data_IF_657519125957
#
_entry.id   IF_657519125957
#
_cell.length_a   1.000
_cell.length_b   1.000
_cell.length_c   1.000
_cell.angle_alpha   90.00
_cell.angle_beta   90.00
_cell.angle_gamma   90.00
#
_symmetry.space_group_name_H-M   'P 1'
#
loop_
_entity.id
_entity.type
_entity.pdbx_description
1 polymer ?
#
# COMPACT_ATOMS: atom_id res chain seq x y z
N UNK A 1 -16.96 -19.04 -9.68
CA UNK A 1 -18.50 -19.46 -9.21
C UNK A 1 -18.34 -18.33 -8.45
N UNK A 2 -19.76 -17.79 -8.58
CA UNK A 2 -19.93 -16.10 -7.20
C UNK A 2 -20.76 -17.26 -6.34
N UNK A 3 -20.09 -16.44 -5.41
CA UNK A 3 -20.96 -17.06 -3.83
C UNK A 3 -21.23 -15.71 -3.28
N UNK A 4 -22.29 -15.19 -2.25
CA UNK A 4 -22.82 -14.55 -1.58
C UNK A 4 -22.12 -14.66 0.34
N UNK A 5 -21.92 -13.66 0.44
CA UNK A 5 -21.40 -13.27 1.70
C UNK A 5 -22.05 -12.49 2.75
N UNK A 6 -22.65 -12.76 3.79
CA UNK A 6 -23.39 -12.02 4.12
C UNK A 6 -22.68 -11.79 6.15
N UNK A 7 -22.70 -10.54 6.25
CA UNK A 7 -21.32 -10.02 7.03
C UNK A 7 -22.46 -9.30 8.18
N UNK A 8 -22.26 -9.65 9.49
CA UNK A 8 -22.67 -8.55 10.30
C UNK A 8 -21.90 -7.60 10.32
N UNK A 9 -22.48 -6.11 10.45
CA UNK A 9 -21.33 -4.67 10.86
C UNK A 9 -22.28 -3.93 10.96
N UNK A 10 -21.23 -3.35 12.39
CA UNK A 10 -21.90 -1.99 12.96
C UNK A 10 -22.21 -1.05 12.01
N UNK A 11 -23.77 -0.27 12.47
CA UNK A 11 -24.26 0.52 11.51
C UNK A 11 -23.37 1.74 10.80
N UNK A 12 -23.09 2.32 12.50
CA UNK A 12 -21.90 3.63 11.68
C UNK A 12 -20.69 2.84 10.81
N UNK A 13 -20.51 1.85 10.46
CA UNK A 13 -19.10 1.66 9.57
C UNK A 13 -19.44 1.49 8.46
N UNK A 14 -21.13 0.84 8.23
CA UNK A 14 -21.47 0.97 7.20
C UNK A 14 -22.01 1.67 6.49
N UNK A 15 -22.44 2.85 7.41
CA UNK A 15 -22.32 4.07 6.56
C UNK A 15 -21.19 5.19 5.97
N UNK A 16 -20.70 5.22 7.16
CA UNK A 16 -19.10 5.65 6.46
C UNK A 16 -18.37 4.62 5.14
N UNK A 17 -18.18 3.45 4.93
CA UNK A 17 -17.95 2.69 3.83
C UNK A 17 -18.63 2.92 2.78
N UNK A 18 -19.90 3.21 3.01
CA UNK A 18 -20.69 3.85 1.67
C UNK A 18 -20.70 5.23 1.58
N UNK A 19 -20.01 5.97 2.12
CA UNK A 19 -19.97 7.05 1.68
C UNK A 19 -18.62 7.26 1.05
N UNK A 20 -17.67 6.45 1.58
CA UNK A 20 -16.47 6.12 1.12
C UNK A 20 -16.34 6.00 -0.62
N UNK A 21 -17.82 4.69 -0.43
CA UNK A 21 -17.34 4.22 -2.04
C UNK A 21 -18.02 5.20 -2.98
N UNK A 22 -19.02 5.65 -2.43
CA UNK A 22 -19.47 6.94 -3.24
C UNK A 22 -18.52 7.73 -3.77
N UNK A 23 -18.06 8.36 -2.93
CA UNK A 23 -16.58 9.27 -3.38
C UNK A 23 -15.95 8.68 -4.32
N UNK A 24 -16.07 7.43 -4.52
CA UNK A 24 -14.25 6.78 -5.31
C UNK A 24 -14.83 6.13 -6.26
N UNK A 25 -16.15 6.38 -6.60
CA UNK A 25 -17.53 5.72 -7.52
C UNK A 25 -17.28 4.37 -7.74
N UNK A 26 -17.05 3.31 -6.47
CA UNK A 26 -16.94 2.22 -6.57
C UNK A 26 -18.32 1.48 -5.52
N UNK A 27 -18.67 0.51 -5.62
CA UNK A 27 -19.20 -0.09 -5.00
C UNK A 27 -18.83 -1.27 -4.11
N UNK A 28 -19.36 -1.05 -2.90
CA UNK A 28 -19.19 -1.75 -1.47
C UNK A 28 -18.57 -3.42 -1.88
N UNK A 29 -19.34 -4.15 -2.48
CA UNK A 29 -18.93 -5.24 -2.70
C UNK A 29 -17.52 -5.46 -3.68
N UNK A 30 -17.32 -4.53 -4.73
CA UNK A 30 -15.77 -4.20 -5.04
C UNK A 30 -14.77 -3.88 -3.90
N UNK A 31 -14.96 -2.75 -2.94
CA UNK A 31 -14.17 -2.42 -2.09
C UNK A 31 -14.01 -3.81 -0.96
N UNK A 32 -14.80 -4.88 -0.63
CA UNK A 32 -14.63 -5.90 0.21
C UNK A 32 -14.17 -7.42 -0.47
N UNK A 33 -14.86 -7.20 -2.28
CA UNK A 33 -13.72 -8.19 -2.74
C UNK A 33 -12.27 -7.77 -3.07
N UNK A 34 -11.99 -6.77 -3.27
CA UNK A 34 -10.54 -6.18 -3.05
C UNK A 34 -9.77 -6.16 -1.93
N UNK A 35 -10.18 -5.99 -1.08
CA UNK A 35 -9.63 -5.92 0.14
C UNK A 35 -9.49 -8.02 0.95
N UNK A 36 -10.45 -8.50 0.17
CA UNK A 36 -10.56 -9.73 0.54
C UNK A 36 -9.22 -10.49 -0.20
N UNK A 37 -9.41 -10.55 -1.52
CA UNK A 37 -8.24 -10.57 -2.34
C UNK A 37 -7.08 -10.11 -2.07
N UNK A 38 -6.85 -8.95 -1.57
CA UNK A 38 -5.44 -8.68 -0.80
C UNK A 38 -4.96 -9.25 0.40
N UNK A 39 -5.75 -10.04 1.55
CA UNK A 39 -5.00 -10.19 2.31
C UNK A 39 -4.79 -12.05 2.10
N UNK A 40 -6.35 -12.50 0.92
CA UNK A 40 -5.84 -13.83 1.18
C UNK A 40 -4.89 -13.99 -0.08
N UNK A 41 -3.92 -13.20 -0.81
CA UNK A 41 -2.91 -13.05 -1.61
C UNK A 41 -1.87 -13.59 -0.80
N UNK A 42 -1.41 -13.15 0.72
CA UNK A 42 -0.30 -13.41 0.98
C UNK A 42 -0.11 -14.83 1.60
N UNK A 43 -1.81 -15.49 1.91
CA UNK A 43 -1.20 -17.15 1.78
C UNK A 43 -0.89 -18.38 1.20
N UNK A 44 -0.05 -17.21 -0.65
CA UNK A 44 -0.39 -18.65 -1.17
C UNK A 44 1.07 -17.81 -2.58
N UNK A 45 1.87 -16.94 -1.88
CA UNK A 45 3.01 -16.40 -2.33
C UNK A 45 3.75 -16.97 -1.78
N UNK A 46 5.17 -17.81 -1.38
CA UNK A 46 6.23 -17.66 -1.44
C UNK A 46 6.60 -16.82 -2.31
N UNK A 47 7.24 -15.69 -1.43
CA UNK A 47 7.68 -14.65 -2.70
C UNK A 47 8.68 -14.91 -3.56
N UNK A 48 7.98 -15.09 -4.80
CA UNK A 48 9.54 -15.13 -6.18
C UNK A 48 9.15 -13.82 -6.19
N UNK A 49 10.62 -13.37 -6.10
CA UNK A 49 10.90 -12.25 -6.07
C UNK A 49 10.68 -11.97 -7.81
N UNK A 50 10.35 -10.82 -8.41
CA UNK A 50 10.63 -11.18 -9.98
C UNK A 50 12.49 -10.60 -9.97
N UNK A 51 12.77 -11.71 -10.97
CA UNK A 51 14.29 -11.49 -11.06
C UNK A 51 14.60 -10.05 -10.93
N UNK A 52 13.94 -9.25 -11.79
CA UNK A 52 14.72 -7.84 -11.34
C UNK A 52 15.26 -7.37 -10.19
N UNK A 53 13.77 -7.69 -9.19
CA UNK A 53 13.88 -7.26 -7.62
C UNK A 53 15.18 -7.60 -6.37
N UNK A 54 15.25 -8.78 -7.13
CA UNK A 54 16.36 -9.45 -6.46
C UNK A 54 18.08 -9.02 -6.29
N UNK A 55 18.01 -8.15 -7.98
CA UNK A 55 19.08 -7.17 -8.49
C UNK A 55 18.97 -5.82 -7.45
N UNK A 56 17.85 -5.10 -7.31
CA UNK A 56 17.67 -4.22 -6.47
C UNK A 56 17.48 -4.41 -4.85
N UNK A 57 17.43 -5.69 -4.14
CA UNK A 57 17.40 -6.14 -3.31
C UNK A 57 19.03 -6.21 -2.83
N UNK A 58 19.67 -6.69 -3.70
CA UNK A 58 21.26 -7.07 -3.61
C UNK A 58 21.87 -5.36 -3.15
N UNK A 59 21.68 -4.84 -4.48
CA UNK A 59 21.97 -3.20 -3.99
C UNK A 59 21.59 -2.34 -2.67
N UNK A 60 20.31 -2.80 -2.14
CA UNK A 60 20.16 -1.90 -1.22
C UNK A 60 20.93 -3.01 -0.02
N UNK A 61 20.57 -4.17 0.32
CA UNK A 61 21.58 -4.47 0.95
C UNK A 61 23.27 -3.93 1.56
N UNK A 62 23.61 -3.79 0.58
CA UNK A 62 25.15 -3.09 -0.04
C UNK A 62 25.09 -1.67 0.91
N UNK A 63 23.88 -0.92 0.29
CA UNK A 63 23.67 0.52 1.03
C UNK A 63 23.47 0.41 2.23
N UNK A 64 23.19 -0.66 2.97
CA UNK A 64 22.22 -0.61 4.16
C UNK A 64 23.61 -0.66 5.44
N UNK A 65 24.99 -0.56 5.30
CA UNK A 65 25.70 -0.49 6.58
C UNK A 65 25.86 1.39 6.51
N UNK A 66 25.94 1.89 5.59
CA UNK A 66 26.25 3.29 6.03
C UNK A 66 25.03 4.27 5.38
N UNK A 67 24.27 3.82 4.80
CA UNK A 67 23.37 4.79 3.75
C UNK A 67 22.57 5.50 4.98
N UNK A 68 22.57 6.90 5.19
CA UNK A 68 22.21 7.47 5.99
C UNK A 68 20.53 8.10 5.26
N UNK A 69 19.72 7.52 4.64
CA UNK A 69 18.87 7.92 3.79
C UNK A 69 17.98 9.40 4.82
N UNK A 70 18.22 9.68 5.44
CA UNK A 70 17.12 10.55 6.17
C UNK A 70 17.74 11.84 6.35
N UNK A 71 19.48 11.67 6.38
CA UNK A 71 20.34 12.60 6.11
C UNK A 71 20.01 13.87 4.70
N UNK A 72 19.58 12.48 3.50
CA UNK A 72 19.45 12.80 2.15
C UNK A 72 18.22 13.64 1.89
N UNK A 73 17.17 13.19 2.78
CA UNK A 73 15.60 13.81 2.47
C UNK A 73 15.90 14.90 3.26
N UNK A 74 16.61 15.75 4.33
CA UNK A 74 16.94 16.59 5.35
C UNK A 74 17.76 17.89 4.53
N UNK A 75 18.69 17.35 3.65
CA UNK A 75 19.67 18.43 2.69
C UNK A 75 18.54 18.65 1.38
N UNK A 76 17.86 17.54 0.74
CA UNK A 76 16.73 18.07 -0.22
C UNK A 76 15.52 18.71 0.15
N UNK A 77 15.51 18.84 1.42
CA UNK A 77 14.15 20.03 2.01
C UNK A 77 14.99 21.19 2.66
N UNK A 78 16.39 21.23 2.69
CA UNK A 78 16.81 22.90 2.89
C UNK A 78 17.22 23.51 1.77
N UNK A 79 17.72 22.59 0.24
CA UNK A 79 18.00 23.24 -0.87
C UNK A 79 16.55 24.05 -1.27
N UNK A 80 15.69 23.27 -1.14
CA UNK A 80 14.11 23.82 -1.44
C UNK A 80 13.59 25.05 -1.21
N UNK A 81 14.41 25.25 0.68
CA UNK A 81 13.74 27.11 1.34
C UNK A 81 14.90 27.28 0.97
N UNK A 82 16.00 27.74 0.32
CA UNK A 82 17.34 28.16 -0.52
C UNK A 82 16.82 28.88 -1.54
N UNK A 83 16.15 28.45 -2.36
CA UNK A 83 15.71 28.61 -3.85
C UNK A 83 14.46 29.60 -3.70
N UNK A 84 13.89 29.74 -2.64
CA UNK A 84 13.09 31.15 -2.62
C UNK A 84 13.04 32.18 -1.78
N UNK A 85 14.37 32.36 -1.76
CA UNK A 85 14.94 33.59 -0.88
C UNK A 85 15.82 34.28 -2.20
#
# INVERSE_FOLDING_TARGET
MTTKLTLSVDSGVIKSAKGYAKKHNMSLSKMVEGYLKSVSKHHKKEIELPEGLSKVSGMIKGLSKQYDWKKDVAEAKLDKYKKIG
#
